data_IF_055518627280
#
_entry.id   IF_055518627280
#
_cell.length_a   1.000
_cell.length_b   1.000
_cell.length_c   1.000
_cell.angle_alpha   90.00
_cell.angle_beta   90.00
_cell.angle_gamma   90.00
#
_symmetry.space_group_name_H-M   'P 1'
#
loop_
_entity.id
_entity.type
_entity.pdbx_description
1 polymer ?
#
# COMPACT_ATOMS: atom_id res chain seq x y z
N UNK A 1 15.67 4.70 14.78
CA UNK A 1 15.17 3.85 14.81
C UNK A 1 15.05 3.37 13.06
N UNK A 2 14.30 4.01 12.30
CA UNK A 2 14.49 3.21 10.85
C UNK A 2 15.93 3.29 10.54
N UNK A 3 17.04 3.38 10.95
CA UNK A 3 18.25 3.13 10.11
C UNK A 3 18.76 2.05 10.47
N UNK A 4 18.31 1.59 11.68
CA UNK A 4 19.00 0.50 12.23
C UNK A 4 17.64 -1.08 12.13
N UNK A 5 16.66 -0.69 11.60
CA UNK A 5 15.54 -1.92 11.12
C UNK A 5 15.95 -2.44 9.80
N UNK A 6 16.32 -3.42 9.60
CA UNK A 6 15.61 -4.53 8.71
C UNK A 6 15.08 -4.19 7.52
N UNK A 7 13.69 -3.90 8.12
CA UNK A 7 12.59 -4.44 7.74
C UNK A 7 11.83 -2.79 8.07
N UNK A 8 10.91 -2.29 7.36
CA UNK A 8 9.95 -1.65 7.91
C UNK A 8 8.31 -1.96 7.44
N UNK A 9 7.67 -2.01 8.26
CA UNK A 9 6.08 -2.60 8.13
C UNK A 9 5.72 -1.57 8.01
N UNK A 10 4.78 -1.18 6.75
CA UNK A 10 4.08 0.47 6.90
C UNK A 10 2.81 -0.02 6.79
N UNK A 11 2.03 0.90 7.34
CA UNK A 11 0.13 0.58 7.88
C UNK A 11 -0.20 1.38 6.93
N UNK A 12 -0.93 1.39 5.79
CA UNK A 12 -1.60 2.12 4.88
C UNK A 12 -2.68 2.50 5.08
N UNK A 13 -3.81 1.98 5.68
CA UNK A 13 -4.90 2.18 5.93
C UNK A 13 -5.58 3.52 6.58
N UNK A 14 -6.99 4.54 6.03
CA UNK A 14 -6.94 5.48 6.42
C UNK A 14 -7.74 6.10 5.23
N UNK A 15 -8.17 6.93 5.02
CA UNK A 15 -8.70 8.46 4.18
C UNK A 15 -7.28 8.52 2.92
N UNK A 16 -6.26 8.60 3.65
CA UNK A 16 -5.28 8.81 2.57
C UNK A 16 -4.08 8.24 3.95
N UNK A 17 -2.42 7.90 2.90
CA UNK A 17 -1.76 7.42 3.69
C UNK A 17 -1.54 8.41 4.57
N UNK A 18 -1.14 8.21 5.99
CA UNK A 18 -0.61 9.50 7.19
C UNK A 18 0.96 9.93 6.69
N UNK A 19 0.85 11.46 6.72
CA UNK A 19 1.83 11.63 6.12
C UNK A 19 2.91 11.51 6.40
N UNK A 20 3.47 11.23 8.11
CA UNK A 20 4.23 10.73 8.82
C UNK A 20 5.36 9.45 8.56
N UNK A 21 3.83 8.92 8.13
CA UNK A 21 4.16 6.78 7.05
C UNK A 21 4.96 7.16 5.95
N UNK A 22 4.16 8.26 5.27
CA UNK A 22 5.05 8.53 4.15
C UNK A 22 6.02 9.15 3.98
N UNK A 23 6.39 9.81 4.98
CA UNK A 23 8.09 10.45 4.92
C UNK A 23 8.66 9.31 5.48
N UNK A 24 8.42 8.17 6.62
CA UNK A 24 9.41 7.18 6.73
C UNK A 24 9.61 6.15 5.48
N UNK A 25 8.44 6.09 4.81
CA UNK A 25 8.25 5.24 3.90
C UNK A 25 9.96 5.96 2.94
N UNK A 26 9.68 7.32 2.28
CA UNK A 26 10.54 7.63 1.79
C UNK A 26 12.12 7.66 2.37
N UNK A 27 12.09 8.17 3.77
CA UNK A 27 13.33 8.06 4.24
C UNK A 27 13.86 6.82 4.01
N UNK A 28 13.26 5.49 4.67
CA UNK A 28 13.24 4.17 4.39
C UNK A 28 13.85 3.80 3.25
N UNK A 29 13.15 4.22 2.10
CA UNK A 29 13.41 3.46 0.87
C UNK A 29 14.53 3.67 0.02
N UNK A 30 15.68 4.70 0.73
CA UNK A 30 16.72 5.30 0.49
C UNK A 30 18.02 4.34 1.08
N UNK A 31 17.58 3.41 1.59
CA UNK A 31 18.51 2.38 3.11
C UNK A 31 18.34 0.94 2.11
N UNK A 32 17.64 0.91 0.66
CA UNK A 32 17.46 -0.33 -0.14
C UNK A 32 17.29 -1.51 0.84
N UNK A 33 16.17 -0.96 1.69
CA UNK A 33 16.06 -2.37 2.30
C UNK A 33 13.98 -2.50 1.97
N UNK A 34 13.74 -3.35 2.72
CA UNK A 34 12.83 -4.45 2.02
C UNK A 34 11.30 -3.45 3.07
N UNK A 35 10.66 -3.18 2.32
CA UNK A 35 9.19 -2.43 2.70
C UNK A 35 7.92 -3.00 2.35
N UNK A 36 7.19 -3.85 3.65
CA UNK A 36 5.94 -4.18 3.56
C UNK A 36 5.07 -3.30 4.25
N UNK A 37 3.78 -2.95 2.88
CA UNK A 37 3.10 -2.37 3.29
C UNK A 37 1.56 -3.14 3.69
N UNK A 38 0.54 -2.79 4.51
CA UNK A 38 -0.51 -3.38 4.42
C UNK A 38 -1.45 -2.27 4.64
N UNK A 39 -2.65 -2.80 3.77
CA UNK A 39 -3.61 -2.18 3.39
C UNK A 39 -4.73 -3.18 3.57
N UNK A 40 -5.59 -3.11 4.59
CA UNK A 40 -6.68 -4.05 4.49
C UNK A 40 -7.95 -3.50 4.09
N UNK A 41 -7.96 -2.05 3.54
CA UNK A 41 -9.13 -1.78 2.84
C UNK A 41 -9.89 -2.60 1.29
N UNK A 42 -11.43 -3.06 1.74
CA UNK A 42 -11.92 -4.12 1.35
C UNK A 42 -11.93 -3.48 -0.29
N UNK A 43 -12.23 -2.00 -0.56
CA UNK A 43 -12.67 -1.29 -1.56
C UNK A 43 -11.61 -1.30 -2.74
N UNK A 44 -10.34 -2.03 -2.39
CA UNK A 44 -8.92 -2.54 -2.96
C UNK A 44 -9.39 -3.59 -4.23
N UNK A 45 -10.54 -4.26 -4.16
CA UNK A 45 -11.17 -5.35 -3.98
C UNK A 45 -12.03 -5.33 -5.28
N UNK A 46 -13.14 -6.12 -5.96
CA UNK A 46 -13.91 -5.99 -7.36
C UNK A 46 -13.41 -5.33 -8.50
N UNK A 47 -11.60 -5.38 -8.80
CA UNK A 47 -11.47 -5.13 -10.40
C UNK A 47 -11.76 -6.06 -11.15
N UNK A 48 -12.32 -7.60 -11.01
CA UNK A 48 -13.19 -8.06 -11.93
C UNK A 48 -14.39 -8.01 -11.64
N UNK A 49 -15.11 -6.52 -11.46
CA UNK A 49 -16.21 -6.45 -11.01
C UNK A 49 -16.85 -5.62 -12.39
N UNK A 50 -17.08 -6.08 -13.34
CA UNK A 50 -17.55 -4.83 -14.55
C UNK A 50 -18.42 -4.09 -14.16
N UNK A 51 -19.14 -3.77 -13.52
CA UNK A 51 -20.53 -3.00 -13.01
C UNK A 51 -19.88 -1.80 -12.21
N UNK A 52 -18.81 -2.21 -11.73
CA UNK A 52 -17.49 -0.98 -10.98
C UNK A 52 -17.12 -0.10 -11.65
N UNK A 53 -16.61 -0.76 -13.01
CA UNK A 53 -15.25 -0.62 -13.70
C UNK A 53 -16.46 0.41 -14.86
N UNK A 54 -17.80 -0.03 -15.12
CA UNK A 54 -19.05 0.77 -16.05
C UNK A 54 -18.96 2.04 -15.29
N UNK A 55 -19.29 2.08 -14.14
CA UNK A 55 -20.15 3.02 -13.53
C UNK A 55 -19.06 4.36 -13.26
N UNK A 56 -17.78 3.61 -12.95
CA UNK A 56 -16.30 4.76 -13.18
C UNK A 56 -16.26 5.28 -14.08
N UNK A 57 -16.16 4.27 -15.07
CA UNK A 57 -16.35 5.42 -16.64
C UNK A 57 -17.38 6.03 -16.79
N UNK A 58 -18.54 5.96 -16.68
CA UNK A 58 -19.83 6.81 -16.79
C UNK A 58 -19.73 8.14 -16.28
N UNK A 59 -19.43 8.01 -14.91
CA UNK A 59 -19.26 8.75 -13.48
C UNK A 59 -17.68 8.88 -12.88
N UNK A 60 -16.95 9.90 -13.04
CA UNK A 60 -16.02 10.06 -12.19
C UNK A 60 -16.30 10.03 -10.64
N UNK A 61 -17.38 10.63 -10.18
CA UNK A 61 -17.65 10.88 -9.20
C UNK A 61 -18.07 9.21 -8.37
N UNK A 62 -18.37 8.47 -9.23
CA UNK A 62 -19.17 6.98 -9.01
C UNK A 62 -17.68 6.30 -8.51
N UNK A 63 -16.61 6.48 -8.46
CA UNK A 63 -15.46 5.93 -8.12
C UNK A 63 -15.90 4.68 -6.62
N UNK A 64 -15.65 3.63 -7.17
CA UNK A 64 -15.48 2.74 -5.95
C UNK A 64 -14.29 1.69 -5.41
N UNK A 65 -13.04 2.52 -6.43
CA UNK A 65 -11.99 2.13 -6.23
C UNK A 65 -11.20 3.22 -5.00
N UNK A 66 -10.41 2.28 -4.17
CA UNK A 66 -9.56 3.26 -2.96
C UNK A 66 -8.63 3.45 -3.80
N UNK A 67 -8.21 4.76 -3.28
CA UNK A 67 -6.93 5.69 -3.97
C UNK A 67 -5.96 5.67 -2.94
N UNK A 68 -4.69 5.51 -3.21
CA UNK A 68 -3.54 5.21 -2.79
C UNK A 68 -2.49 6.48 -3.41
N UNK A 69 -1.75 7.25 -2.93
CA UNK A 69 -0.10 7.99 -3.78
C UNK A 69 0.65 6.62 -4.36
N UNK A 70 0.41 6.96 -5.49
CA UNK A 70 1.40 6.33 -6.13
C UNK A 70 2.47 6.23 -6.38
N UNK A 71 3.43 7.58 -5.98
CA UNK A 71 4.43 7.92 -5.64
C UNK A 71 5.27 7.41 -4.34
N UNK A 72 4.14 6.65 -3.24
CA UNK A 72 4.19 6.12 -2.06
C UNK A 72 4.65 4.96 -2.33
N UNK A 73 3.44 4.25 -3.00
CA UNK A 73 3.03 2.77 -3.46
C UNK A 73 4.22 2.41 -4.12
N UNK A 74 4.45 3.16 -5.24
CA UNK A 74 5.83 3.03 -5.99
C UNK A 74 7.01 2.87 -5.27
N UNK A 75 7.71 3.70 -4.19
CA UNK A 75 8.83 3.36 -3.50
C UNK A 75 8.73 1.97 -2.59
N UNK A 76 7.66 1.55 -1.90
CA UNK A 76 7.27 0.31 -1.12
C UNK A 76 7.70 -0.93 -2.39
N UNK A 77 6.86 -0.76 -3.73
CA UNK A 77 7.09 -1.72 -4.71
C UNK A 77 8.39 -2.24 -5.40
N UNK A 78 9.26 -1.32 -5.13
CA UNK A 78 10.68 -0.91 -5.70
C UNK A 78 11.46 -1.80 -4.89
N UNK A 79 11.17 -2.66 -3.59
CA UNK A 79 11.88 -3.36 -2.80
C UNK A 79 10.92 -3.60 -1.72
N UNK A 80 9.78 -4.46 -1.86
CA UNK A 80 8.87 -4.23 -0.98
C UNK A 80 7.18 -4.78 -2.01
N UNK A 81 6.66 -5.29 -1.09
CA UNK A 81 5.34 -5.64 -1.05
C UNK A 81 4.27 -4.49 -0.39
N UNK A 82 2.82 -5.28 -1.12
CA UNK A 82 1.90 -4.83 -0.29
C UNK A 82 0.78 -5.57 -0.04
N UNK A 83 0.37 -5.74 1.20
CA UNK A 83 -0.49 -6.79 1.45
C UNK A 83 -1.94 -6.49 1.44
N UNK A 84 -2.80 -7.20 1.67
CA UNK A 84 -4.27 -7.01 1.97
C UNK A 84 -4.93 -7.61 3.04
N UNK A 85 -3.88 -8.49 3.93
CA UNK A 85 -4.11 -8.79 5.58
C UNK A 85 -2.47 -8.62 6.44
N UNK A 86 -3.11 -9.19 7.44
CA UNK A 86 -1.97 -9.23 8.30
C UNK A 86 -1.10 -10.61 8.30
N UNK A 87 -1.72 -12.15 7.93
CA UNK A 87 -1.29 -12.93 7.28
C UNK A 87 -0.55 -13.41 6.45
N UNK A 88 -0.83 -12.49 5.27
CA UNK A 88 -0.32 -12.16 4.24
C UNK A 88 1.13 -11.32 4.45
N UNK A 89 1.21 -10.20 5.05
CA UNK A 89 2.51 -9.68 5.41
C UNK A 89 3.16 -10.28 6.47
N UNK A 90 2.83 -10.97 7.62
CA UNK A 90 3.50 -11.99 8.35
C UNK A 90 4.00 -13.26 7.17
N UNK A 91 3.47 -13.51 6.31
CA UNK A 91 4.08 -14.60 5.59
C UNK A 91 5.34 -13.80 4.13
N UNK A 92 4.89 -12.41 4.17
CA UNK A 92 5.97 -11.73 3.71
C UNK A 92 6.98 -11.67 4.03
N UNK A 93 6.97 -11.52 5.79
CA UNK A 93 8.16 -11.06 6.71
C UNK A 93 9.27 -12.37 6.55
N UNK A 94 8.57 -13.65 6.57
CA UNK A 94 9.18 -15.02 6.63
C UNK A 94 10.07 -15.51 5.58
N UNK A 95 10.13 -14.66 4.38
CA UNK A 95 10.51 -15.20 2.64
C UNK A 95 10.87 -14.25 2.70
N UNK A 96 11.90 -13.34 3.30
CA UNK A 96 12.97 -11.76 3.78
C UNK A 96 14.09 -12.62 3.78
#
# INVERSE_FOLDING_TARGET
>A
MLQNSDVLIAVLDGVEIDSGVAAEIGAFSMLNRPIIGVLTDVRQQGRDNMQKIEALVRDGLENQFVYRNLFVIGLIKRNGVITSSIEEAVEAIQKL
#
